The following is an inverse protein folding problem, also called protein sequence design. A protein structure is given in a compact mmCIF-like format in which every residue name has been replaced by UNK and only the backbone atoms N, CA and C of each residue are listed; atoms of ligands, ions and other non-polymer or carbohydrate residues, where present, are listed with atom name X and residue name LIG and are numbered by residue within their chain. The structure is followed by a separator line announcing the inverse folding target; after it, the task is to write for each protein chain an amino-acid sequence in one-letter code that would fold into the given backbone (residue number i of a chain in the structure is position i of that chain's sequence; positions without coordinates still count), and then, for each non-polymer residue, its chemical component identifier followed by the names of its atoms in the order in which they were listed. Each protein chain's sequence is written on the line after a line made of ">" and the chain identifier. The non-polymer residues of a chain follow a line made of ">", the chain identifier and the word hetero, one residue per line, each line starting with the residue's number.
data_IF_795231049874
#
_entry.id   IF_795231049874
#
_cell.length_a   1.000
_cell.length_b   1.000
_cell.length_c   1.000
_cell.angle_alpha   90.00
_cell.angle_beta   90.00
_cell.angle_gamma   90.00
#
_symmetry.space_group_name_H-M   'P 1'
#
loop_
_entity.id
_entity.type
_entity.pdbx_description
1 polymer ?
#
# COMPACT_ATOMS: atom_id res chain seq x y z
N UNK A 1 -27.61 -53.68 13.14
CA UNK A 1 -27.92 -52.75 12.13
C UNK A 1 -28.38 -51.76 12.55
N UNK A 2 -27.54 -50.37 12.60
CA UNK A 2 -28.28 -49.37 13.28
C UNK A 2 -29.53 -48.58 12.78
N UNK A 3 -30.23 -48.21 13.21
CA UNK A 3 -31.72 -48.20 12.65
C UNK A 3 -32.25 -46.26 12.15
N UNK A 4 -32.32 -46.31 11.12
CA UNK A 4 -32.72 -44.76 10.47
C UNK A 4 -33.34 -43.84 11.24
N UNK A 5 -33.96 -44.24 12.39
CA UNK A 5 -34.28 -43.52 13.23
C UNK A 5 -33.48 -42.29 14.07
N UNK A 6 -32.61 -43.42 14.37
CA UNK A 6 -31.34 -43.17 15.42
C UNK A 6 -30.11 -42.18 14.61
N UNK A 7 -30.07 -42.73 12.96
CA UNK A 7 -29.33 -41.93 12.31
C UNK A 7 -29.87 -40.74 12.31
N UNK A 8 -31.04 -40.12 12.11
CA UNK A 8 -32.03 -39.01 11.68
C UNK A 8 -31.91 -37.82 12.90
N UNK A 9 -31.88 -38.72 14.24
CA UNK A 9 -32.40 -37.74 15.52
C UNK A 9 -30.81 -37.31 15.57
N UNK A 10 -29.41 -37.76 15.44
CA UNK A 10 -28.39 -37.28 15.71
C UNK A 10 -27.75 -36.69 14.38
N UNK A 11 -28.65 -36.37 13.82
CA UNK A 11 -28.41 -35.62 12.19
C UNK A 11 -28.83 -34.03 12.81
N UNK A 12 -29.93 -34.01 12.74
CA UNK A 12 -30.54 -33.06 13.72
C UNK A 12 -30.57 -32.11 14.87
N UNK A 13 -29.56 -33.46 16.01
CA UNK A 13 -28.78 -32.69 17.33
C UNK A 13 -27.46 -32.35 16.56
N UNK A 14 -27.00 -32.18 15.71
CA UNK A 14 -25.99 -31.43 14.72
C UNK A 14 -25.98 -30.38 14.37
N UNK A 15 -27.49 -30.62 13.71
CA UNK A 15 -27.69 -29.17 12.94
C UNK A 15 -28.44 -27.66 13.67
N UNK A 16 -29.02 -28.26 15.18
CA UNK A 16 -29.47 -27.35 16.05
C UNK A 16 -28.31 -26.73 16.43
N UNK A 17 -26.87 -27.86 17.07
CA UNK A 17 -25.73 -27.41 17.83
C UNK A 17 -24.92 -26.37 16.67
N UNK A 18 -24.87 -26.94 15.31
CA UNK A 18 -24.51 -26.10 14.34
C UNK A 18 -25.12 -24.56 14.55
N UNK A 19 -26.04 -24.44 14.15
CA UNK A 19 -27.25 -23.09 14.10
C UNK A 19 -26.71 -22.28 15.63
N UNK A 20 -26.41 -22.96 16.74
CA UNK A 20 -26.29 -22.29 18.01
C UNK A 20 -24.82 -22.10 17.88
N UNK A 21 -24.02 -22.26 17.37
CA UNK A 21 -22.45 -22.26 17.26
C UNK A 21 -22.05 -21.19 16.31
N UNK A 22 -23.16 -21.36 15.03
CA UNK A 22 -22.64 -20.14 14.44
C UNK A 22 -23.59 -18.70 14.90
N UNK A 23 -24.54 -18.97 15.51
CA UNK A 23 -24.88 -17.95 16.10
C UNK A 23 -24.02 -17.11 17.25
N UNK A 24 -23.56 -18.08 18.46
CA UNK A 24 -22.34 -17.72 19.34
C UNK A 24 -21.61 -16.92 18.22
N UNK A 25 -21.12 -17.77 17.62
CA UNK A 25 -19.82 -16.67 15.98
C UNK A 25 -20.16 -15.61 15.85
N UNK A 26 -21.19 -14.99 15.66
CA UNK A 26 -21.76 -14.19 14.85
C UNK A 26 -21.81 -13.33 16.06
N UNK A 27 -22.13 -13.38 17.43
CA UNK A 27 -22.27 -12.44 18.75
C UNK A 27 -21.26 -12.26 19.09
N UNK A 28 -19.68 -13.05 18.71
CA UNK A 28 -18.18 -12.55 19.11
C UNK A 28 -17.58 -11.77 17.86
N UNK A 29 -18.41 -12.02 16.64
CA UNK A 29 -17.84 -11.41 15.80
C UNK A 29 -18.49 -10.02 16.02
N UNK A 30 -19.85 -9.19 16.04
CA UNK A 30 -20.43 -7.92 16.44
C UNK A 30 -19.30 -7.46 18.05
N UNK A 31 -19.06 -8.15 19.14
CA UNK A 31 -18.71 -7.47 19.97
C UNK A 31 -16.78 -7.31 19.71
N UNK A 32 -16.74 -7.65 18.46
CA UNK A 32 -14.90 -7.70 18.24
C UNK A 32 -14.97 -6.79 17.21
N UNK A 33 -16.11 -6.48 16.32
CA UNK A 33 -16.28 -5.28 15.79
C UNK A 33 -16.52 -3.93 16.72
N UNK A 34 -17.42 -4.45 17.35
CA UNK A 34 -17.51 -3.16 19.02
C UNK A 34 -16.55 -2.92 19.37
N UNK A 35 -15.47 -3.28 19.82
CA UNK A 35 -14.27 -3.55 20.79
C UNK A 35 -13.24 -2.75 20.03
N UNK A 36 -13.12 -2.99 18.80
CA UNK A 36 -12.26 -2.67 17.68
C UNK A 36 -12.97 -0.92 16.83
N UNK A 37 -14.27 -0.63 16.57
CA UNK A 37 -15.14 0.49 16.42
C UNK A 37 -14.22 1.61 17.70
N UNK A 38 -14.39 1.08 18.52
CA UNK A 38 -13.76 2.09 20.09
C UNK A 38 -12.65 2.11 20.26
N UNK A 39 -11.60 0.91 19.93
CA UNK A 39 -10.09 1.42 19.61
C UNK A 39 -9.62 2.66 18.27
N UNK A 40 -10.64 2.18 17.18
CA UNK A 40 -10.42 3.59 16.37
C UNK A 40 -10.47 5.03 16.68
N UNK A 41 -12.28 4.66 17.35
CA UNK A 41 -12.75 5.90 17.85
C UNK A 41 -11.61 6.65 18.66
N UNK A 42 -10.73 6.00 19.89
CA UNK A 42 -10.17 6.48 20.94
C UNK A 42 -8.78 6.76 20.16
N UNK A 43 -8.49 6.24 18.92
CA UNK A 43 -7.19 6.16 18.45
C UNK A 43 -6.95 7.64 17.08
N UNK A 44 -8.68 7.66 16.73
CA UNK A 44 -8.90 9.19 16.37
C UNK A 44 -8.63 10.36 17.09
N UNK A 45 -9.58 10.27 18.09
CA UNK A 45 -9.34 11.40 19.32
C UNK A 45 -7.73 11.72 19.97
N UNK A 46 -7.17 10.62 20.13
CA UNK A 46 -5.41 10.81 20.30
C UNK A 46 -4.89 11.47 19.19
N UNK A 47 -5.05 11.22 17.93
CA UNK A 47 -4.57 11.71 16.90
C UNK A 47 -4.95 13.65 16.43
N UNK A 48 -6.32 13.33 17.04
CA UNK A 48 -6.91 15.08 16.91
C UNK A 48 -6.12 15.94 17.85
N UNK A 49 -6.09 15.08 19.00
CA UNK A 49 -5.58 15.99 20.90
C UNK A 49 -3.85 16.35 19.87
N UNK A 50 -3.18 14.98 19.29
CA UNK A 50 -1.98 15.75 18.63
C UNK A 50 -1.77 16.55 17.56
N UNK A 51 -2.61 16.86 16.89
CA UNK A 51 -2.98 17.69 15.80
C UNK A 51 -3.69 19.09 16.05
N UNK A 52 -4.09 19.56 17.66
CA UNK A 52 -3.93 20.78 18.10
C UNK A 52 -2.72 21.27 18.05
N UNK A 53 -1.60 20.41 18.74
CA UNK A 53 -0.75 20.90 19.12
C UNK A 53 0.30 21.14 17.99
N UNK A 54 0.26 20.69 16.59
CA UNK A 54 0.50 21.22 15.56
C UNK A 54 0.13 22.25 14.74
N UNK A 55 -1.13 23.13 15.31
CA UNK A 55 -0.73 24.21 14.45
C UNK A 55 0.24 25.47 15.07
N UNK A 56 0.67 25.41 16.15
CA UNK A 56 1.78 26.38 16.26
C UNK A 56 2.47 25.87 14.82
N UNK A 57 2.50 27.18 13.59
CA UNK A 57 3.62 27.18 12.75
C UNK A 57 5.13 27.84 13.75
N UNK A 58 5.61 27.37 14.40
CA UNK A 58 6.93 27.48 14.54
C UNK A 58 7.60 27.81 13.14
N UNK A 59 7.36 29.10 12.70
CA UNK A 59 8.58 29.11 11.32
C UNK A 59 9.76 28.96 12.07
N UNK A 60 10.15 27.57 12.24
CA UNK A 60 11.36 26.92 12.39
C UNK A 60 12.63 26.53 12.05
N UNK A 61 13.17 27.93 11.29
CA UNK A 61 14.30 29.01 10.93
C UNK A 61 15.21 27.56 9.88
N UNK A 62 14.03 26.74 8.89
CA UNK A 62 14.44 26.14 7.68
C UNK A 62 15.20 26.87 7.13
N UNK A 63 16.37 26.67 7.08
CA UNK A 63 17.38 26.95 6.06
C UNK A 63 17.06 26.59 4.22
N UNK A 64 16.43 27.74 3.60
CA UNK A 64 15.53 27.33 2.17
C UNK A 64 15.92 26.83 1.51
N UNK A 65 16.29 25.27 1.36
CA UNK A 65 16.40 24.47 0.55
C UNK A 65 15.52 23.05 1.09
N UNK A 66 15.15 22.27 -0.10
CA UNK A 66 15.20 22.36 -1.70
C UNK A 66 14.14 22.00 -2.16
N UNK A 67 12.83 22.36 -1.55
CA UNK A 67 11.08 22.25 -1.88
C UNK A 67 11.49 22.86 -3.44
N UNK A 68 12.11 24.23 -3.84
CA UNK A 68 11.55 24.89 -4.87
C UNK A 68 13.37 24.03 -5.88
N UNK A 69 13.81 23.37 -5.41
CA UNK A 69 14.71 22.56 -6.43
C UNK A 69 14.08 22.02 -7.41
N UNK A 70 14.59 22.85 -9.05
CA UNK A 70 14.42 22.28 -10.47
C UNK A 70 15.12 20.62 -9.97
N UNK A 71 14.54 19.96 -11.07
CA UNK A 71 14.38 18.33 -11.41
C UNK A 71 15.69 18.48 -12.04
N UNK A 72 17.21 17.41 -12.28
CA UNK A 72 18.05 16.94 -13.04
C UNK A 72 17.22 17.00 -14.13
N UNK A 73 18.40 17.79 -15.53
CA UNK A 73 17.65 17.49 -16.92
C UNK A 73 17.27 16.36 -17.72
N UNK A 74 16.26 16.16 -17.66
CA UNK A 74 15.58 15.46 -18.56
C UNK A 74 14.43 14.05 -17.86
N UNK A 75 14.09 15.17 -15.83
CA UNK A 75 13.50 14.58 -15.17
C UNK A 75 11.94 15.62 -15.13
N UNK A 76 10.93 15.35 -15.20
CA UNK A 76 9.67 16.20 -15.03
C UNK A 76 9.27 16.06 -13.41
N UNK A 77 9.36 17.53 -13.35
CA UNK A 77 8.19 17.14 -12.00
C UNK A 77 6.74 17.42 -11.98
N UNK A 78 6.25 16.30 -11.31
CA UNK A 78 4.98 16.20 -10.81
C UNK A 78 4.73 16.71 -9.65
N UNK A 79 3.12 17.06 -9.36
CA UNK A 79 2.95 17.59 -8.34
C UNK A 79 1.50 17.37 -7.75
N UNK A 80 1.13 17.33 -6.83
CA UNK A 80 -0.14 17.10 -6.08
C UNK A 80 -0.46 17.70 -4.30
N UNK A 81 -0.50 18.70 -4.64
CA UNK A 81 -0.87 19.60 -2.78
C UNK A 81 1.06 19.87 -3.05
N UNK A 82 0.97 20.14 -1.68
CA UNK A 82 2.55 20.11 -1.36
C UNK A 82 3.12 19.61 -2.10
N UNK A 83 3.04 18.42 -2.37
CA UNK A 83 3.91 17.28 -2.49
C UNK A 83 4.55 17.80 -4.08
N UNK A 84 5.51 17.17 -4.40
CA UNK A 84 6.39 17.11 -5.78
C UNK A 84 7.29 16.11 -5.69
N UNK A 85 7.36 14.96 -6.61
CA UNK A 85 8.52 14.50 -7.23
C UNK A 85 9.57 14.51 -8.65
N UNK A 86 10.53 14.27 -9.02
CA UNK A 86 10.77 14.41 -9.98
C UNK A 86 10.89 12.83 -10.59
N UNK A 87 10.32 12.76 -11.82
CA UNK A 87 10.21 11.52 -12.55
C UNK A 87 10.78 11.76 -13.89
N UNK A 88 11.56 10.28 -14.35
CA UNK A 88 12.08 9.85 -15.40
C UNK A 88 11.13 8.88 -16.28
N UNK A 89 10.85 9.27 -17.54
CA UNK A 89 10.38 7.46 -18.00
C UNK A 89 11.28 7.72 -18.96
N UNK A 90 11.97 5.86 -19.72
CA UNK A 90 12.77 5.55 -20.19
C UNK A 90 11.51 6.03 -22.06
N UNK A 91 12.75 5.85 -22.89
CA UNK A 91 11.86 5.70 -23.94
C UNK A 91 11.40 4.42 -24.65
N UNK A 92 11.77 3.58 -24.28
CA UNK A 92 11.57 2.27 -24.77
C UNK A 92 11.17 1.18 -23.54
N UNK A 93 10.40 0.56 -24.22
CA UNK A 93 10.03 -1.06 -22.89
C UNK A 93 11.17 -1.51 -23.08
N UNK A 94 11.56 -1.98 -21.53
CA UNK A 94 12.58 -2.78 -21.31
C UNK A 94 12.11 -3.91 -19.66
N UNK A 95 12.56 -4.91 -19.74
CA UNK A 95 12.11 -5.88 -18.37
C UNK A 95 12.82 -5.31 -17.51
N UNK A 96 12.43 -5.84 -16.21
CA UNK A 96 12.30 -5.13 -14.55
C UNK A 96 14.34 -4.67 -14.05
N UNK A 97 14.63 -5.73 -14.54
CA UNK A 97 16.30 -5.30 -14.39
C UNK A 97 16.79 -4.33 -15.01
N UNK A 98 16.10 -4.35 -17.09
CA UNK A 98 16.46 -3.36 -17.50
C UNK A 98 16.37 -2.09 -16.73
N UNK A 99 14.98 -2.12 -16.14
CA UNK A 99 14.50 -0.64 -15.85
C UNK A 99 15.48 -0.03 -15.06
N UNK A 100 15.82 -1.31 -13.98
CA UNK A 100 16.90 -0.64 -12.80
C UNK A 100 17.90 -0.85 -13.40
N UNK A 101 18.42 -0.50 -13.77
CA UNK A 101 19.86 -0.42 -14.57
C UNK A 101 20.09 0.80 -15.24
N UNK A 102 18.97 1.22 -15.89
CA UNK A 102 18.40 2.33 -16.96
C UNK A 102 18.25 3.49 -15.84
N UNK A 103 17.67 2.97 -14.86
CA UNK A 103 17.44 4.03 -13.11
C UNK A 103 19.10 4.26 -13.24
N UNK A 104 19.59 3.41 -12.59
CA UNK A 104 21.03 3.58 -11.58
C UNK A 104 21.58 4.38 -12.95
N UNK A 105 21.95 4.33 -14.24
CA UNK A 105 22.24 5.17 -15.17
C UNK A 105 22.33 6.53 -15.32
N UNK A 106 20.92 7.11 -14.88
CA UNK A 106 20.46 8.42 -14.55
C UNK A 106 20.99 8.79 -13.18
N UNK A 107 21.32 7.69 -12.37
CA UNK A 107 21.55 8.56 -11.39
C UNK A 107 20.56 8.36 -10.06
N UNK A 108 19.48 7.59 -9.95
CA UNK A 108 18.09 7.64 -10.00
C UNK A 108 17.80 5.64 -9.45
N UNK A 109 16.43 5.65 -9.03
CA UNK A 109 16.20 4.44 -9.00
C UNK A 109 14.89 4.31 -9.19
N UNK A 110 14.75 2.83 -9.40
CA UNK A 110 12.62 2.71 -9.49
C UNK A 110 12.09 2.94 -8.52
N UNK A 111 10.93 4.04 -8.90
CA UNK A 111 9.66 4.98 -8.35
C UNK A 111 9.54 4.06 -7.15
N UNK A 112 9.85 4.54 -6.05
CA UNK A 112 9.44 3.42 -4.70
C UNK A 112 7.87 4.49 -4.03
N UNK A 113 6.79 3.98 -4.00
CA UNK A 113 5.56 4.23 -3.14
C UNK A 113 5.21 3.63 -2.18
N UNK A 114 5.83 4.56 -0.99
CA UNK A 114 5.67 3.99 0.30
C UNK A 114 4.39 4.45 1.28
N UNK A 115 4.11 6.06 1.00
CA UNK A 115 2.95 6.16 1.53
C UNK A 115 1.92 6.26 0.27
N UNK A 116 0.48 6.21 0.60
CA UNK A 116 -1.02 6.36 -0.25
C UNK A 116 -0.91 7.90 -0.98
N UNK A 117 0.10 9.03 -0.27
CA UNK A 117 0.06 10.17 -1.05
C UNK A 117 0.98 10.11 -2.20
N UNK A 118 2.28 9.34 -2.33
CA UNK A 118 3.11 9.21 -3.17
C UNK A 118 2.23 8.33 -4.18
N UNK A 119 1.32 7.26 -3.86
CA UNK A 119 0.52 6.31 -4.82
C UNK A 119 -0.26 7.46 -5.72
N UNK A 120 -0.81 8.44 -4.90
CA UNK A 120 -1.97 9.41 -5.38
C UNK A 120 -1.16 10.59 -6.59
N UNK A 121 -0.15 10.91 -6.06
CA UNK A 121 0.70 12.11 -6.56
C UNK A 121 0.92 10.91 -8.32
N UNK A 122 1.72 9.92 -7.97
CA UNK A 122 1.34 8.92 -9.53
C UNK A 122 0.58 8.71 -10.24
N UNK A 123 -1.03 8.05 -9.91
CA UNK A 123 -2.12 8.02 -10.27
C UNK A 123 -2.75 9.25 -10.94
N UNK A 124 -2.73 10.58 -10.16
CA UNK A 124 -3.28 11.42 -10.57
C UNK A 124 -2.13 12.39 -11.37
N UNK A 125 -1.05 11.60 -11.88
CA UNK A 125 -0.26 12.74 -12.88
C UNK A 125 -0.08 11.20 -14.17
N UNK A 126 -0.99 10.32 -14.17
CA UNK A 126 -1.40 9.67 -15.06
C UNK A 126 0.13 9.29 -16.15
N UNK A 127 0.98 8.05 -15.87
CA UNK A 127 1.27 7.46 -17.28
C UNK A 127 0.40 6.49 -18.21
N UNK A 128 0.16 6.92 -19.18
CA UNK A 128 -0.63 6.36 -20.64
C UNK A 128 -0.26 5.12 -20.62
N UNK A 129 0.54 4.44 -19.90
CA UNK A 129 0.77 3.38 -20.03
C UNK A 129 1.72 2.97 -18.86
N UNK A 130 0.95 1.32 -18.12
CA UNK A 130 1.29 0.75 -16.89
C UNK A 130 3.14 0.86 -16.82
N UNK A 131 3.36 1.17 -15.38
CA UNK A 131 4.81 1.08 -15.34
C UNK A 131 5.77 0.02 -14.37
N UNK A 132 7.20 -0.22 -13.84
CA UNK A 132 7.40 -0.62 -13.32
C UNK A 132 8.05 0.43 -11.98
N UNK A 133 7.83 -0.35 -10.92
CA UNK A 133 8.23 0.81 -9.82
C UNK A 133 9.81 -0.26 -8.91
N UNK A 134 9.96 0.22 -8.23
CA UNK A 134 10.86 -0.29 -7.59
C UNK A 134 10.59 -1.24 -6.26
N UNK A 135 9.40 -2.20 -6.59
CA UNK A 135 9.24 -3.02 -5.63
C UNK A 135 9.44 -4.57 -5.93
N UNK A 136 10.22 -5.18 -5.66
CA UNK A 136 10.46 -6.35 -6.29
C UNK A 136 10.48 -7.12 -4.68
N UNK A 137 10.25 -8.93 -5.54
CA UNK A 137 10.69 -10.05 -4.29
C UNK A 137 11.63 -11.36 -5.03
N UNK A 138 12.44 -10.60 -5.61
CA UNK A 138 14.22 -11.46 -6.56
C UNK A 138 14.52 -12.12 -5.46
N UNK A 139 15.11 -11.56 -3.98
CA UNK A 139 15.92 -12.23 -3.36
C UNK A 139 14.40 -13.58 -2.82
N UNK A 140 13.70 -13.54 -2.57
CA UNK A 140 12.91 -14.51 -1.83
C UNK A 140 11.61 -14.09 -2.19
N UNK A 141 10.66 -15.39 -2.74
CA UNK A 141 9.22 -15.28 -3.69
C UNK A 141 8.29 -14.79 -2.41
N UNK A 142 7.80 -13.69 -2.76
CA UNK A 142 6.57 -13.23 -1.39
C UNK A 142 7.31 -12.38 -0.71
N UNK A 143 8.48 -12.27 -0.47
CA UNK A 143 8.82 -11.23 0.34
C UNK A 143 9.08 -10.44 -0.27
N UNK A 144 8.28 -9.13 -0.55
CA UNK A 144 8.50 -7.94 -1.16
C UNK A 144 9.42 -6.70 -0.60
N UNK A 145 10.15 -6.35 -1.21
CA UNK A 145 11.26 -4.94 -0.76
C UNK A 145 11.56 -3.92 -1.54
N UNK A 146 11.95 -2.61 -1.33
CA UNK A 146 11.82 -1.42 -1.82
C UNK A 146 13.51 -1.37 -2.51
N UNK A 147 13.47 -1.11 -3.75
CA UNK A 147 15.09 -0.41 -4.47
C UNK A 147 15.82 0.73 -3.71
N UNK A 148 15.21 1.23 -3.06
CA UNK A 148 15.57 2.35 -2.65
C UNK A 148 16.44 2.72 -1.13
N UNK A 149 15.68 1.72 -0.03
CA UNK A 149 16.51 1.27 0.86
C UNK A 149 15.94 -0.10 1.94
N UNK A 150 16.18 -0.95 0.75
CA UNK A 150 16.12 -2.50 0.73
C UNK A 150 14.80 -2.50 2.24
N UNK A 151 13.67 -1.69 2.51
CA UNK A 151 12.84 -1.90 3.38
C UNK A 151 11.57 -2.69 3.22
N UNK A 152 11.26 -3.90 4.24
CA UNK A 152 9.81 -4.56 3.76
C UNK A 152 9.13 -4.35 3.48
N UNK A 153 8.27 -4.28 2.34
CA UNK A 153 7.04 -4.20 2.00
C UNK A 153 5.48 -4.71 3.08
N UNK A 154 5.79 -4.37 4.53
CA UNK A 154 4.99 -4.65 5.15
C UNK A 154 3.31 -5.22 4.89
N UNK A 155 2.51 -5.46 5.67
CA UNK A 155 1.29 -5.69 5.61
C UNK A 155 0.08 -4.45 4.89
N UNK A 156 0.91 -3.05 5.51
CA UNK A 156 -0.16 -1.78 4.96
C UNK A 156 0.38 -1.70 4.02
N UNK A 157 1.80 -1.86 3.08
CA UNK A 157 2.00 -1.55 2.07
C UNK A 157 1.32 -2.54 1.01
N UNK A 158 1.23 -3.85 1.58
CA UNK A 158 0.69 -4.47 0.68
C UNK A 158 -0.86 -4.41 0.66
N UNK A 159 -1.78 -4.04 1.37
CA UNK A 159 -2.82 -3.46 1.49
C UNK A 159 -3.23 -2.02 0.15
N UNK A 160 -2.28 -1.44 0.44
CA UNK A 160 -2.12 -0.30 -0.82
C UNK A 160 -1.69 0.01 -1.81
N UNK A 161 -0.54 -1.39 -2.40
CA UNK A 161 -0.33 -1.83 -3.77
C UNK A 161 -1.77 -2.61 -4.13
N UNK A 162 -1.92 -3.62 -3.72
CA UNK A 162 -2.34 -5.47 -4.40
C UNK A 162 -4.12 -4.96 -4.26
N UNK A 163 -4.11 -4.82 -2.69
CA UNK A 163 -5.51 -5.27 -2.46
C UNK A 163 -6.25 -3.62 -2.94
N UNK A 164 -5.84 -2.74 -3.24
CA UNK A 164 -6.63 -1.23 -4.07
C UNK A 164 -6.93 -1.38 -5.33
N UNK A 165 -6.58 -2.48 -5.89
CA UNK A 165 -6.55 -3.18 -7.42
C UNK A 165 -5.66 -2.12 -8.81
N UNK A 166 -4.50 -1.81 -7.42
CA UNK A 166 -3.64 -0.87 -8.79
C UNK A 166 -2.88 -1.66 -9.25
N UNK A 167 -2.55 -2.37 -9.11
CA UNK A 167 -1.07 -2.85 -9.25
C UNK A 167 -1.45 -4.61 -9.43
N UNK A 168 -2.48 -5.10 -9.60
CA UNK A 168 -2.13 -7.17 -10.36
C UNK A 168 -3.09 -7.15 -11.50
N UNK A 169 -2.61 -7.53 -12.91
CA UNK A 169 -3.11 -8.49 -13.37
C UNK A 169 -1.88 -8.76 -14.61
N UNK A 170 -1.56 -10.28 -14.25
CA UNK A 170 -0.70 -10.59 -15.33
C UNK A 170 0.63 -10.00 -16.67
N UNK A 171 1.71 -10.07 -15.66
CA UNK A 171 2.93 -10.18 -16.45
C UNK A 171 2.76 -8.98 -17.53
N UNK A 172 3.70 -7.69 -17.62
CA UNK A 172 3.62 -6.65 -18.57
C UNK A 172 4.10 -5.36 -17.85
N UNK A 173 5.22 -4.58 -18.53
CA UNK A 173 4.79 -2.98 -18.34
C UNK A 173 5.91 -1.95 -17.76
N UNK A 174 6.15 -1.27 -18.30
CA UNK A 174 7.38 0.12 -18.37
C UNK A 174 7.34 1.43 -18.27
N UNK A 175 7.53 2.39 -17.09
CA UNK A 175 8.58 2.73 -16.29
C UNK A 175 8.57 3.65 -15.39
N UNK A 176 8.63 4.20 -13.99
CA UNK A 176 9.27 5.14 -13.72
C UNK A 176 11.05 5.05 -12.58
N UNK A 177 11.50 6.20 -12.54
CA UNK A 177 12.18 6.79 -11.98
C UNK A 177 11.27 7.79 -10.67
N UNK A 178 12.08 7.53 -9.34
CA UNK A 178 12.57 8.72 -8.31
C UNK A 178 13.69 9.53 -8.69
N UNK A 179 13.77 10.89 -8.11
CA UNK A 179 15.10 11.38 -7.84
C UNK A 179 14.78 11.70 -5.95
#
# INVERSE_FOLDING_TARGET
>A
MEDLASAVSRLRDRADQNEERETQNRKRIMRLEEDFNVRVANLSLLLNMQFETATEIEESTVTPEPLNAPCKPGFKKVKDGPLFACLWTSTFPLPHDGAREDCKAQGAHLLTLKTYEQLKLLVNNNPAKPIWIGLNDQETEGAFVWEDDDSVCDYSCRQMIFVKGILILNNFLIFLLSQ
#
